data_IF_379686160238
#
_entry.id   IF_379686160238
#
_cell.length_a   1.000
_cell.length_b   1.000
_cell.length_c   1.000
_cell.angle_alpha   90.00
_cell.angle_beta   90.00
_cell.angle_gamma   90.00
#
_symmetry.space_group_name_H-M   'P 1'
#
loop_
_entity.id
_entity.type
_entity.pdbx_description
1 polymer ?
#
# COMPACT_ATOMS: atom_id res chain seq x y z
N UNK A 1 29.72 -41.50 -2.09
CA UNK A 1 28.61 -41.81 -2.19
C UNK A 1 27.68 -40.98 -1.59
N UNK A 2 28.46 -40.10 -0.34
CA UNK A 2 27.53 -38.97 0.60
C UNK A 2 27.81 -37.42 -0.23
N UNK A 3 28.82 -37.46 -1.07
CA UNK A 3 28.91 -36.02 -1.61
C UNK A 3 27.88 -35.53 -2.40
N UNK A 4 27.07 -36.32 -3.18
CA UNK A 4 26.20 -36.20 -4.18
C UNK A 4 25.17 -35.78 -3.69
N UNK A 5 24.45 -35.85 -2.07
CA UNK A 5 22.93 -34.91 -1.70
C UNK A 5 23.81 -33.37 -1.44
N UNK A 6 25.21 -33.17 -1.52
CA UNK A 6 25.22 -31.46 -1.41
C UNK A 6 24.70 -30.78 -2.99
N UNK A 7 23.96 -31.19 -4.00
CA UNK A 7 23.67 -31.42 -4.96
C UNK A 7 22.27 -30.62 -4.81
N UNK A 8 21.44 -29.51 -4.96
CA UNK A 8 20.05 -28.67 -5.13
C UNK A 8 19.38 -29.00 -3.59
N UNK A 9 20.36 -28.32 -2.99
CA UNK A 9 19.50 -27.51 -1.91
C UNK A 9 19.97 -25.89 -2.48
N UNK A 10 20.38 -25.47 -3.72
CA UNK A 10 19.73 -24.45 -4.10
C UNK A 10 18.17 -23.72 -3.84
N UNK A 11 18.14 -23.82 -2.59
CA UNK A 11 16.78 -22.68 -2.46
C UNK A 11 16.88 -21.53 -3.53
N UNK A 12 16.08 -21.70 -4.60
CA UNK A 12 16.09 -20.75 -5.42
C UNK A 12 15.29 -19.42 -4.69
N UNK A 13 16.33 -19.03 -4.30
CA UNK A 13 15.86 -17.30 -3.53
C UNK A 13 15.21 -16.58 -4.64
N UNK A 14 13.91 -17.11 -4.78
CA UNK A 14 13.00 -16.20 -5.57
C UNK A 14 13.33 -14.33 -5.52
N UNK A 15 14.56 -14.02 -6.72
CA UNK A 15 14.85 -13.12 -6.77
C UNK A 15 13.96 -11.96 -7.06
N UNK A 16 13.67 -11.46 -6.49
CA UNK A 16 12.38 -10.08 -6.85
C UNK A 16 13.38 -8.93 -8.03
N UNK A 17 12.53 -8.68 -8.69
CA UNK A 17 13.58 -7.65 -9.73
C UNK A 17 13.68 -6.81 -8.83
N UNK A 18 14.26 -5.37 -9.08
CA UNK A 18 14.48 -4.32 -8.20
C UNK A 18 12.63 -3.17 -8.12
N UNK A 19 12.47 -3.43 -9.50
CA UNK A 19 10.67 -2.71 -9.55
C UNK A 19 9.69 -3.44 -8.36
N UNK A 20 9.92 -4.65 -8.86
CA UNK A 20 8.80 -5.87 -7.67
C UNK A 20 9.42 -5.43 -6.33
N UNK A 21 10.47 -5.37 -5.93
CA UNK A 21 10.63 -5.08 -4.46
C UNK A 21 9.96 -3.62 -4.05
N UNK A 22 10.71 -2.46 -4.97
CA UNK A 22 9.85 -1.48 -4.07
C UNK A 22 8.68 -1.23 -4.52
N UNK A 23 8.03 -1.81 -5.43
CA UNK A 23 6.59 -1.71 -5.69
C UNK A 23 5.98 -2.12 -4.23
N UNK A 24 6.53 -3.58 -3.87
CA UNK A 24 5.98 -4.48 -2.92
C UNK A 24 6.41 -3.45 -1.37
N UNK A 25 6.88 -3.02 -1.19
CA UNK A 25 7.60 -1.92 0.12
C UNK A 25 6.61 -0.89 0.14
N UNK A 26 6.01 -0.23 -1.10
CA UNK A 26 5.37 1.15 -1.35
C UNK A 26 4.19 0.92 -0.89
N UNK A 27 3.72 -0.46 -1.62
CA UNK A 27 2.49 -1.10 -1.30
C UNK A 27 2.03 -0.78 0.11
N UNK A 28 3.00 -1.96 1.06
CA UNK A 28 3.24 -2.29 2.26
C UNK A 28 2.72 -0.62 2.77
N UNK A 29 3.37 0.42 2.67
CA UNK A 29 3.68 1.47 3.83
C UNK A 29 2.69 2.76 3.38
N UNK A 30 2.17 2.52 2.30
CA UNK A 30 1.23 3.00 1.63
C UNK A 30 -0.38 2.92 2.38
N UNK A 31 -0.27 1.24 2.20
CA UNK A 31 -1.53 0.52 2.72
C UNK A 31 -1.58 0.11 4.28
N UNK A 32 -0.50 0.85 4.96
CA UNK A 32 -0.13 0.37 6.17
C UNK A 32 -1.31 1.05 7.41
N UNK A 33 -1.83 2.21 6.96
CA UNK A 33 -3.00 2.88 8.08
C UNK A 33 -3.63 1.69 8.57
N UNK A 34 -4.59 1.25 7.65
CA UNK A 34 -5.19 0.00 7.85
C UNK A 34 -5.40 -1.19 8.48
N UNK A 35 -4.27 -1.84 8.48
CA UNK A 35 -3.24 -3.06 8.60
C UNK A 35 -2.65 -2.47 9.97
N UNK A 36 -2.39 -1.55 10.70
CA UNK A 36 -2.13 -1.30 11.84
C UNK A 36 -2.96 -0.92 13.12
N UNK A 37 -4.07 0.34 12.54
CA UNK A 37 -5.36 0.59 13.17
C UNK A 37 -6.10 -0.62 14.34
N UNK A 38 -6.26 -1.58 13.63
CA UNK A 38 -6.88 -2.75 14.77
C UNK A 38 -5.90 -2.82 16.17
N UNK A 39 -4.45 -2.99 15.74
CA UNK A 39 -3.48 -3.41 17.05
C UNK A 39 -3.03 -1.88 17.69
N UNK A 40 -3.32 -0.90 17.24
CA UNK A 40 -3.39 0.27 17.86
C UNK A 40 -4.48 0.17 18.45
N UNK A 41 -5.75 -0.05 18.32
CA UNK A 41 -7.07 -0.01 19.43
C UNK A 41 -6.99 -0.62 20.32
N UNK A 42 -6.56 -2.39 20.04
CA UNK A 42 -6.02 -3.04 21.08
C UNK A 42 -5.40 -2.65 22.52
N UNK A 43 -3.97 -1.81 22.30
CA UNK A 43 -3.16 -1.79 23.30
C UNK A 43 -3.53 -0.33 23.50
N UNK A 44 -4.76 0.28 23.67
CA UNK A 44 -5.14 1.07 24.34
C UNK A 44 -4.14 2.58 24.03
N UNK A 45 -3.43 2.51 22.87
CA UNK A 45 -2.75 3.74 22.91
C UNK A 45 -3.75 4.82 21.91
N UNK A 46 -4.01 6.17 22.78
CA UNK A 46 -4.64 7.21 22.48
C UNK A 46 -4.29 7.28 21.19
N UNK A 47 -4.65 7.58 20.13
CA UNK A 47 -4.79 7.10 18.28
C UNK A 47 -4.72 8.28 18.23
N UNK A 48 -4.68 9.49 18.38
CA UNK A 48 -4.74 10.42 17.60
C UNK A 48 -3.85 10.81 15.86
N UNK A 49 -2.67 9.95 16.18
CA UNK A 49 -2.13 10.56 15.18
C UNK A 49 -2.51 9.43 13.77
N UNK A 50 -2.49 8.26 14.48
CA UNK A 50 -3.52 6.88 13.60
C UNK A 50 -5.02 7.28 13.47
N UNK A 51 -5.73 8.28 13.72
CA UNK A 51 -6.93 8.34 13.40
C UNK A 51 -6.75 9.64 12.21
N UNK A 52 -6.33 10.30 12.26
CA UNK A 52 -5.53 11.23 11.40
C UNK A 52 -5.61 10.84 10.29
N UNK A 53 -4.10 9.61 10.13
CA UNK A 53 -3.44 9.05 9.15
C UNK A 53 -4.52 8.18 8.42
N UNK A 54 -5.49 7.42 8.88
CA UNK A 54 -6.42 6.62 8.29
C UNK A 54 -7.75 7.93 8.13
N UNK A 55 -7.78 8.51 8.53
CA UNK A 55 -9.00 9.66 8.29
C UNK A 55 -8.18 10.19 6.12
N UNK A 56 -6.71 10.66 6.73
CA UNK A 56 -6.22 10.91 5.34
C UNK A 56 -6.26 9.69 4.13
N UNK A 57 -5.45 8.18 4.49
CA UNK A 57 -5.83 7.43 3.78
C UNK A 57 -6.94 6.96 3.25
N UNK A 58 -8.76 7.47 3.60
CA UNK A 58 -9.69 7.67 3.22
C UNK A 58 -9.87 8.26 2.51
N UNK A 59 -9.41 9.61 2.49
CA UNK A 59 -10.39 10.61 2.06
C UNK A 59 -9.35 10.98 0.98
N UNK A 60 -8.15 11.02 0.99
CA UNK A 60 -7.14 11.48 -0.43
C UNK A 60 -7.78 10.47 -1.68
N UNK A 61 -8.02 9.80 -2.07
CA UNK A 61 -8.31 8.93 -2.97
C UNK A 61 -10.09 9.63 -3.70
N UNK A 62 -10.85 9.65 -2.35
CA UNK A 62 -11.79 10.27 -2.98
C UNK A 62 -11.31 11.64 -3.01
N UNK A 63 -10.65 12.63 -2.63
CA UNK A 63 -10.24 14.39 -2.82
C UNK A 63 -9.78 14.11 -4.82
N UNK A 64 -8.70 12.98 -5.08
CA UNK A 64 -8.31 12.96 -6.38
C UNK A 64 -9.01 12.06 -7.17
N UNK A 65 -10.30 11.90 -7.32
CA UNK A 65 -11.46 11.72 -8.19
C UNK A 65 -12.25 10.27 -7.59
N UNK A 66 -12.09 9.60 -6.93
CA UNK A 66 -12.59 7.96 -6.63
C UNK A 66 -14.13 9.05 -6.61
N UNK A 67 -14.65 9.70 -6.19
CA UNK A 67 -15.88 9.91 -5.79
C UNK A 67 -17.04 9.98 -6.85
N UNK A 68 -16.44 9.93 -8.08
CA UNK A 68 -17.06 9.70 -9.95
C UNK A 68 -17.23 8.41 -9.90
N UNK A 69 -16.93 7.41 -9.43
CA UNK A 69 -17.17 6.62 -9.40
C UNK A 69 -18.18 5.46 -9.09
N UNK A 70 -18.54 6.52 -7.95
CA UNK A 70 -19.52 5.76 -7.07
C UNK A 70 -20.63 7.10 -6.87
N UNK A 71 -21.85 6.53 -7.48
CA UNK A 71 -22.44 7.65 -7.56
C UNK A 71 -23.42 7.91 -6.17
N UNK A 72 -23.87 9.33 -6.07
CA UNK A 72 -24.67 9.65 -4.31
C UNK A 72 -25.24 8.73 -3.52
N UNK A 73 -25.81 7.56 -3.68
CA UNK A 73 -26.69 6.50 -2.67
C UNK A 73 -25.56 5.79 -2.26
N UNK A 74 -23.98 5.96 -2.51
CA UNK A 74 -23.75 4.54 -2.51
C UNK A 74 -22.23 5.33 -1.03
N UNK A 75 -22.17 6.41 -0.43
CA UNK A 75 -21.22 6.65 0.62
C UNK A 75 -22.13 7.70 1.76
N UNK A 76 -22.21 7.10 3.04
CA UNK A 76 -22.43 7.61 3.93
C UNK A 76 -20.86 8.35 4.89
N UNK A 77 -21.08 9.59 4.13
CA UNK A 77 -19.62 10.73 4.88
C UNK A 77 -20.23 11.23 6.39
N UNK A 78 -19.11 10.62 7.25
CA UNK A 78 -19.37 11.74 8.55
C UNK A 78 -18.28 12.81 8.69
N UNK A 79 -18.21 13.54 9.63
CA UNK A 79 -17.14 14.10 10.48
C UNK A 79 -15.73 13.79 9.70
N UNK A 80 -15.60 12.56 9.96
CA UNK A 80 -13.69 11.95 10.07
C UNK A 80 -14.38 11.23 8.84
N UNK A 81 -15.47 11.21 7.52
CA UNK A 81 -14.88 10.13 6.56
C UNK A 81 -15.63 9.37 6.11
N UNK A 82 -15.81 8.68 5.37
CA UNK A 82 -16.42 7.48 4.72
C UNK A 82 -16.58 6.12 5.88
N UNK A 83 -18.38 6.62 6.55
CA UNK A 83 -18.64 5.83 7.69
C UNK A 83 -19.17 4.39 7.36
N UNK A 84 -19.99 4.12 6.47
CA UNK A 84 -20.89 3.12 5.57
C UNK A 84 -20.25 3.07 3.87
N UNK A 85 -19.77 2.43 4.22
CA UNK A 85 -19.45 1.84 2.34
C UNK A 85 -19.40 0.76 2.00
N UNK A 86 -19.96 0.01 1.04
CA UNK A 86 -19.96 -1.25 0.75
C UNK A 86 -18.42 -1.46 0.22
N UNK A 87 -18.15 -2.94 0.44
CA UNK A 87 -16.85 -3.79 0.66
C UNK A 87 -15.97 -3.09 -0.97
N UNK A 88 -16.69 -2.99 -1.89
CA UNK A 88 -16.03 -2.53 -3.12
C UNK A 88 -15.55 -1.10 -3.31
N UNK A 89 -16.08 0.06 -2.44
CA UNK A 89 -15.64 1.30 -2.15
C UNK A 89 -14.50 0.87 -1.67
N UNK A 90 -13.93 0.36 -0.10
CA UNK A 90 -12.86 0.06 0.44
C UNK A 90 -11.84 -1.05 -0.58
N UNK A 91 -12.52 -1.66 -1.40
CA UNK A 91 -11.01 -2.02 -2.14
C UNK A 91 -10.65 -1.01 -3.36
N UNK A 92 -11.60 -0.17 -3.97
CA UNK A 92 -11.03 0.69 -4.47
C UNK A 92 -9.78 1.79 -4.42
N UNK A 93 -10.26 1.52 -2.55
CA UNK A 93 -9.39 2.75 -2.17
C UNK A 93 -7.66 1.61 -2.55
N UNK A 94 -8.10 0.98 -1.79
CA UNK A 94 -6.78 -0.19 -1.77
C UNK A 94 -6.11 -0.48 -3.09
N UNK A 95 -6.74 -0.32 -4.01
CA UNK A 95 -6.31 -0.40 -5.66
C UNK A 95 -5.90 0.82 -6.13
N UNK A 96 -6.50 1.98 -5.74
CA UNK A 96 -5.71 3.83 -5.58
C UNK A 96 -4.19 3.15 -5.06
N UNK A 97 -4.07 3.05 -4.06
CA UNK A 97 -2.97 3.44 -3.06
C UNK A 97 -1.91 2.20 -3.86
N UNK A 98 -2.86 1.04 -4.68
CA UNK A 98 -1.25 0.43 -5.03
C UNK A 98 -0.99 0.77 -6.40
N UNK A 99 -2.00 1.59 -7.47
CA UNK A 99 -1.58 2.32 -8.26
C UNK A 99 -0.59 3.19 -8.10
N UNK A 100 -0.86 3.83 -7.13
CA UNK A 100 0.13 4.49 -6.55
C UNK A 100 1.72 4.35 -6.35
N UNK A 101 1.62 3.33 -5.67
CA UNK A 101 2.69 2.22 -5.12
C UNK A 101 3.48 1.99 -6.38
N UNK A 102 2.98 1.42 -7.62
CA UNK A 102 3.31 1.59 -8.92
C UNK A 102 3.99 2.58 -9.41
N UNK A 103 3.44 3.61 -9.51
CA UNK A 103 3.89 4.65 -10.18
C UNK A 103 5.46 5.38 -9.56
N UNK A 104 5.47 5.57 -7.64
CA UNK A 104 6.05 5.64 -7.19
C UNK A 104 7.53 4.51 -7.74
N UNK A 105 7.33 3.51 -7.71
CA UNK A 105 8.69 2.34 -7.48
C UNK A 105 9.02 2.72 -9.40
N UNK A 106 8.06 2.98 -10.72
CA UNK A 106 8.50 3.44 -11.48
C UNK A 106 9.22 4.58 -11.75
N UNK A 107 8.85 5.87 -10.89
CA UNK A 107 9.96 6.75 -10.65
C UNK A 107 10.64 6.32 -10.01
N UNK A 108 11.07 6.17 -8.67
CA UNK A 108 12.07 5.67 -7.61
C UNK A 108 13.16 4.94 -8.73
N UNK A 109 12.88 4.10 -9.22
CA UNK A 109 13.68 3.16 -10.54
C UNK A 109 14.54 3.98 -11.28
N UNK A 110 13.45 5.00 -12.55
CA UNK A 110 14.34 5.85 -13.34
C UNK A 110 15.09 6.62 -12.59
N UNK A 111 14.99 7.50 -11.34
CA UNK A 111 15.92 8.41 -10.59
C UNK A 111 17.26 7.60 -10.27
N UNK A 112 16.75 6.37 -9.98
CA UNK A 112 18.21 5.70 -9.12
C UNK A 112 19.04 4.82 -10.40
N UNK A 113 18.48 4.81 -11.76
CA UNK A 113 19.26 4.36 -13.08
C UNK A 113 20.14 5.93 -13.11
N UNK A 114 19.68 6.93 -13.65
CA UNK A 114 20.22 8.33 -13.35
C UNK A 114 21.60 8.62 -12.74
N UNK A 115 21.21 8.05 -11.63
CA UNK A 115 22.25 8.38 -10.45
C UNK A 115 23.11 7.35 -10.52
N UNK A 116 23.21 5.77 -10.96
CA UNK A 116 24.03 5.33 -11.24
C UNK A 116 24.68 5.09 -13.12
N UNK A 117 24.44 6.21 -13.33
CA UNK A 117 24.75 6.71 -15.23
C UNK A 117 25.53 8.06 -14.58
N UNK A 118 25.26 8.50 -14.17
CA UNK A 118 26.13 9.83 -13.51
C UNK A 118 27.64 9.63 -12.99
N UNK A 119 27.94 8.40 -12.26
CA UNK A 119 29.15 8.21 -11.72
C UNK A 119 30.18 7.08 -12.74
#
# INVERSE_FOLDING_TARGET
>A
MLEALSTQKDVRMFKLTPFVKRLLILSVLLNLPPIIAPVFMQIGLEPVLLIAWLAAWVNVPFLLGLEHLFGDQTMMFSEFGVNEAPMMVWLSIVVFWLLLAGILAGISLVFSRQASDAN
#
